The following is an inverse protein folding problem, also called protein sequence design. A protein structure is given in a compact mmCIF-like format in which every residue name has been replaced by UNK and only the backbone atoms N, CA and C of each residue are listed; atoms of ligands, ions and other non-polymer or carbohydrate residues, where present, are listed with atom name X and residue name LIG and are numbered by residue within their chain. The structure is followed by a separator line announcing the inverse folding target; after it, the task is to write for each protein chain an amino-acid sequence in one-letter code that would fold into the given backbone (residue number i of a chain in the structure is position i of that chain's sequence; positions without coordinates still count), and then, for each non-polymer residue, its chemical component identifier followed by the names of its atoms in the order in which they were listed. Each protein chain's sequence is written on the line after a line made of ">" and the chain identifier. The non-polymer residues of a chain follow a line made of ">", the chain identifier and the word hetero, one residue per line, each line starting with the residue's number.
data_IF_128698063194
#
_entry.id   IF_128698063194
#
_cell.length_a   1.000
_cell.length_b   1.000
_cell.length_c   1.000
_cell.angle_alpha   90.00
_cell.angle_beta   90.00
_cell.angle_gamma   90.00
#
_symmetry.space_group_name_H-M   'P 1'
#
loop_
_entity.id
_entity.type
_entity.pdbx_description
1 polymer ?
#
# COMPACT_ATOMS: atom_id res chain seq x y z
N UNK A 1 12.55 -10.68 -16.50
CA UNK A 1 11.42 -10.14 -16.99
C UNK A 1 12.85 -8.59 -17.43
N UNK A 2 12.98 -8.34 -18.46
CA UNK A 2 13.36 -7.09 -19.14
C UNK A 2 14.08 -6.41 -18.32
N UNK A 3 15.01 -5.82 -18.17
CA UNK A 3 16.13 -5.58 -16.92
C UNK A 3 15.47 -3.60 -17.53
N UNK A 4 14.48 -3.19 -17.22
CA UNK A 4 14.25 -2.25 -17.45
C UNK A 4 14.90 -1.28 -16.20
N UNK A 5 15.83 -0.67 -16.62
CA UNK A 5 16.60 0.42 -15.74
C UNK A 5 15.34 1.04 -14.86
N UNK A 6 15.20 0.70 -13.41
CA UNK A 6 14.66 1.49 -12.77
C UNK A 6 15.34 3.15 -12.71
N UNK A 7 14.07 3.50 -13.34
CA UNK A 7 14.76 4.98 -13.68
C UNK A 7 13.95 6.31 -12.17
N UNK A 8 14.78 7.07 -11.94
CA UNK A 8 14.21 8.44 -10.98
C UNK A 8 12.67 8.53 -11.12
N UNK A 9 12.44 8.82 -12.42
CA UNK A 9 11.37 8.89 -12.71
C UNK A 9 10.38 8.23 -12.19
N UNK A 10 10.53 6.61 -12.36
CA UNK A 10 10.29 5.74 -11.74
C UNK A 10 9.66 5.34 -10.71
N UNK A 11 10.98 5.51 -9.94
CA UNK A 11 11.21 5.93 -8.49
C UNK A 11 10.21 6.85 -7.92
N UNK A 12 10.06 7.97 -7.98
CA UNK A 12 9.44 9.22 -8.07
C UNK A 12 7.66 8.92 -8.02
N UNK A 13 7.27 8.33 -9.37
CA UNK A 13 6.01 7.96 -9.52
C UNK A 13 5.53 6.91 -8.41
N UNK A 14 6.44 6.01 -8.00
CA UNK A 14 5.97 4.89 -7.11
C UNK A 14 5.95 5.63 -5.86
N UNK A 15 6.68 6.18 -5.07
CA UNK A 15 6.80 7.17 -3.91
C UNK A 15 5.51 8.00 -3.81
N UNK A 16 4.75 8.49 -5.05
CA UNK A 16 4.05 9.24 -4.85
C UNK A 16 2.31 8.68 -4.71
N UNK A 17 2.71 7.13 -6.04
CA UNK A 17 1.14 6.60 -5.18
C UNK A 17 1.08 5.95 -3.78
N UNK A 18 2.56 5.16 -3.51
CA UNK A 18 2.41 4.81 -2.41
C UNK A 18 1.77 6.04 -1.33
N UNK A 19 2.42 7.47 -1.34
CA UNK A 19 1.83 8.32 -0.55
C UNK A 19 0.57 8.43 -0.54
N UNK A 20 -0.38 8.32 -1.86
CA UNK A 20 -1.72 8.60 -1.81
C UNK A 20 -2.21 7.19 -1.34
N UNK A 21 -1.87 5.39 -1.56
CA UNK A 21 -2.21 4.54 -0.90
C UNK A 21 -2.02 4.51 1.08
N UNK A 22 -1.26 5.54 1.30
CA UNK A 22 -0.76 5.62 2.84
C UNK A 22 -1.86 6.68 2.83
N UNK A 23 -2.52 8.13 2.76
CA UNK A 23 -3.33 8.93 2.62
C UNK A 23 -4.58 7.90 2.65
N UNK A 24 -4.81 7.02 1.84
CA UNK A 24 -6.29 6.50 2.12
C UNK A 24 -6.28 5.59 3.16
N UNK A 25 -5.22 5.04 3.37
CA UNK A 25 -5.36 4.16 4.33
C UNK A 25 -5.78 4.57 6.05
N UNK A 26 -4.99 5.63 6.22
CA UNK A 26 -4.91 6.89 7.38
C UNK A 26 -6.54 7.29 7.21
N UNK A 27 -7.07 7.77 6.05
CA UNK A 27 -8.38 8.15 6.42
C UNK A 27 -9.41 6.56 6.51
N UNK A 28 -9.59 5.54 5.62
CA UNK A 28 -10.32 5.06 6.18
C UNK A 28 -10.22 4.05 7.60
N UNK A 29 -8.84 4.23 8.33
CA UNK A 29 -8.50 4.08 9.62
C UNK A 29 -9.42 4.40 10.67
N UNK A 30 -9.22 6.01 10.45
CA UNK A 30 -10.10 6.88 10.94
C UNK A 30 -11.61 6.74 10.85
N UNK A 31 -12.13 6.66 9.59
CA UNK A 31 -13.57 6.06 9.56
C UNK A 31 -13.75 4.93 10.31
N UNK A 32 -13.39 4.06 10.32
CA UNK A 32 -13.92 2.75 11.03
C UNK A 32 -13.31 2.76 12.51
N UNK A 33 -13.28 4.18 13.28
CA UNK A 33 -13.11 4.47 14.20
C UNK A 33 -11.71 3.86 15.02
N UNK A 34 -10.90 3.26 14.05
CA UNK A 34 -9.26 2.66 14.78
C UNK A 34 -8.78 3.65 14.93
N UNK A 35 -8.74 4.71 15.82
CA UNK A 35 -7.81 5.57 16.36
C UNK A 35 -6.64 5.14 16.88
N UNK A 36 -6.29 4.32 16.69
CA UNK A 36 -5.01 3.53 17.76
C UNK A 36 -3.90 3.09 16.57
N UNK A 37 -3.80 3.25 15.01
CA UNK A 37 -2.76 3.10 14.66
C UNK A 37 -1.69 3.78 14.90
N UNK A 38 -0.88 2.97 15.42
CA UNK A 38 0.59 3.12 15.86
C UNK A 38 1.73 3.43 14.77
N UNK A 39 1.60 3.26 13.23
CA UNK A 39 2.02 3.48 12.13
C UNK A 39 1.77 2.86 11.28
N UNK A 40 3.08 2.75 9.90
CA UNK A 40 2.86 1.86 8.91
C UNK A 40 4.59 1.49 9.02
N UNK A 41 4.72 0.65 8.11
CA UNK A 41 6.24 -0.35 8.15
C UNK A 41 6.44 -0.45 6.55
N UNK A 42 7.12 0.17 5.21
CA UNK A 42 7.33 -0.72 3.94
C UNK A 42 8.15 -0.73 3.55
N UNK A 43 8.74 -1.85 3.29
CA UNK A 43 10.06 -2.51 2.72
C UNK A 43 10.15 -2.11 0.67
N UNK A 44 10.73 -1.00 0.46
CA UNK A 44 10.21 -0.43 -0.80
C UNK A 44 11.55 -1.45 -2.07
N UNK A 45 13.01 -1.71 -1.03
CA UNK A 45 13.34 -1.98 -1.81
C UNK A 45 13.69 -3.75 -2.90
N UNK A 46 12.99 -4.09 -1.41
CA UNK A 46 12.54 -5.86 -1.54
C UNK A 46 11.26 -5.87 -2.44
N UNK A 47 10.53 -4.95 -2.30
CA UNK A 47 9.06 -4.78 -2.57
C UNK A 47 9.05 -4.95 -4.24
N UNK A 48 9.91 -4.11 -4.82
CA UNK A 48 10.93 -3.44 -6.03
C UNK A 48 11.14 -4.79 -6.76
N UNK A 49 12.31 -5.68 -5.87
CA UNK A 49 12.45 -6.93 -6.67
C UNK A 49 11.37 -8.10 -6.76
N UNK A 50 11.17 -8.13 -5.72
CA UNK A 50 9.74 -9.20 -5.91
C UNK A 50 8.54 -8.95 -6.81
N UNK A 51 8.49 -7.63 -7.02
CA UNK A 51 7.16 -6.75 -7.61
C UNK A 51 6.00 -6.56 -6.73
N UNK A 52 6.07 -6.65 -5.40
CA UNK A 52 5.09 -6.88 -4.40
C UNK A 52 5.83 -5.66 -3.41
N UNK A 53 4.64 -5.07 -3.08
CA UNK A 53 4.92 -4.08 -2.12
C UNK A 53 4.33 -4.52 -0.93
N UNK A 54 4.63 -4.57 0.32
CA UNK A 54 3.80 -4.59 1.68
C UNK A 54 3.80 -3.65 2.49
N UNK A 55 2.75 -3.10 2.62
CA UNK A 55 2.31 -1.56 3.75
C UNK A 55 1.82 -2.68 5.11
N UNK A 56 2.93 -2.69 6.39
CA UNK A 56 2.16 -3.06 7.57
C UNK A 56 1.21 -2.69 8.59
N UNK A 57 0.34 -2.76 8.73
CA UNK A 57 -0.57 -1.48 9.96
C UNK A 57 -0.63 -2.30 10.96
N UNK A 58 -0.60 -1.73 11.70
CA UNK A 58 -0.45 -1.68 13.67
C UNK A 58 -1.22 -1.09 14.32
N UNK A 59 -2.06 -1.73 15.02
CA UNK A 59 -2.52 -1.10 16.30
C UNK A 59 -1.60 -1.77 17.70
N UNK A 60 -2.54 -0.92 18.88
CA UNK A 60 -1.88 -1.63 19.95
C UNK A 60 -2.36 -3.09 20.05
N UNK A 61 -3.67 -3.92 19.43
CA UNK A 61 -3.75 -4.94 19.74
C UNK A 61 -3.47 -5.82 18.35
N UNK A 62 -3.56 -5.39 17.02
CA UNK A 62 -3.92 -6.52 16.35
C UNK A 62 -2.18 -5.90 14.86
N UNK A 63 -2.28 -6.58 13.89
CA UNK A 63 -1.34 -6.43 12.76
C UNK A 63 -1.82 -6.64 11.65
N UNK A 64 -2.19 -6.16 10.47
CA UNK A 64 -2.70 -5.96 9.34
C UNK A 64 -1.90 -6.19 7.89
N UNK A 65 -1.75 -6.65 6.97
CA UNK A 65 -1.22 -6.65 5.93
C UNK A 65 -1.67 -6.08 4.85
N UNK A 66 -1.62 -5.21 4.39
CA UNK A 66 -1.87 -4.52 3.00
C UNK A 66 -0.88 -5.19 1.71
N UNK A 67 -0.75 -5.68 0.59
CA UNK A 67 0.03 -6.27 0.00
C UNK A 67 -0.27 -6.25 -1.64
N UNK A 68 0.08 -5.36 -2.42
CA UNK A 68 -0.04 -4.96 -3.47
C UNK A 68 0.67 -5.53 -4.48
N UNK A 69 0.86 -5.45 -5.45
CA UNK A 69 1.63 -5.97 -7.06
C UNK A 69 1.94 -4.59 -7.53
N UNK A 70 3.25 -4.89 -7.99
CA UNK A 70 4.19 -3.34 -8.56
C UNK A 70 3.01 -2.77 -9.58
N UNK A 71 2.70 -3.61 -10.41
CA UNK A 71 1.71 -3.23 -11.60
C UNK A 71 0.22 -2.41 -11.67
N UNK A 72 -0.16 -2.88 -10.30
CA UNK A 72 -1.44 -2.68 -9.74
C UNK A 72 -1.01 -0.76 -8.62
N UNK A 73 0.06 -0.87 -8.14
CA UNK A 73 0.36 0.26 -7.61
C UNK A 73 0.61 1.50 -8.77
N UNK A 74 1.39 1.20 -9.34
CA UNK A 74 1.67 1.87 -10.81
C UNK A 74 0.30 1.84 -11.80
N UNK A 75 -0.35 1.22 -11.71
CA UNK A 75 -1.85 0.95 -12.61
C UNK A 75 -3.01 2.04 -12.52
N UNK A 76 -3.73 2.40 -13.82
CA UNK A 76 -4.21 3.89 -13.63
C UNK A 76 -5.80 3.07 -13.95
N UNK A 77 -5.61 2.24 -14.88
CA UNK A 77 -7.54 1.48 -14.75
C UNK A 77 -8.15 1.64 -13.47
N UNK A 78 -9.26 1.03 -13.69
CA UNK A 78 -10.36 1.17 -13.11
C UNK A 78 -10.35 -0.33 -11.82
N UNK A 79 -9.49 -0.97 -12.85
CA UNK A 79 -9.33 -2.34 -12.26
C UNK A 79 -8.28 -2.54 -11.57
N UNK A 80 -7.44 -1.62 -10.98
CA UNK A 80 -6.55 -1.53 -10.52
C UNK A 80 -6.11 -0.29 -9.20
N UNK A 81 -7.29 0.82 -9.47
CA UNK A 81 -7.77 1.47 -8.52
C UNK A 81 -8.60 0.79 -7.58
N UNK A 82 -9.82 0.12 -8.32
CA UNK A 82 -10.32 -0.41 -7.36
C UNK A 82 -9.79 -2.26 -6.85
N UNK A 83 -8.93 -2.52 -6.98
CA UNK A 83 -8.11 -3.46 -6.04
C UNK A 83 -7.12 -3.01 -5.10
N UNK A 84 -6.70 -1.87 -5.14
CA UNK A 84 -6.23 -0.86 -4.28
C UNK A 84 -7.47 -0.47 -3.15
N UNK A 85 -8.03 0.05 -3.50
CA UNK A 85 -9.30 0.34 -2.43
C UNK A 85 -10.02 -0.94 -1.64
N UNK A 86 -10.09 -1.92 -2.42
CA UNK A 86 -10.51 -3.33 -2.09
C UNK A 86 -9.22 -3.81 -1.04
N UNK A 87 -7.96 -4.04 -1.52
CA UNK A 87 -7.22 -4.25 -0.80
C UNK A 87 -6.97 -3.32 0.62
N UNK A 88 -7.23 -1.75 0.64
CA UNK A 88 -7.64 -1.15 1.94
C UNK A 88 -8.25 -1.51 2.99
N UNK A 89 -9.35 -1.76 2.48
CA UNK A 89 -10.40 -2.13 3.15
C UNK A 89 -10.48 -3.33 3.92
N UNK A 90 -10.04 -4.24 3.11
CA UNK A 90 -9.78 -5.31 3.70
C UNK A 90 -8.71 -5.37 5.37
N UNK A 91 -7.71 -4.83 4.37
CA UNK A 91 -6.63 -4.80 6.01
C UNK A 91 -6.85 -4.05 6.61
N UNK A 92 -7.97 -2.97 6.91
CA UNK A 92 -8.05 -2.13 7.81
C UNK A 92 -9.71 -3.15 8.66
N UNK A 93 -10.51 -3.76 7.68
CA UNK A 93 -11.32 -4.92 8.69
C UNK A 93 -10.42 -6.04 9.24
N UNK A 94 -9.56 -6.06 8.85
CA UNK A 94 -8.51 -7.09 9.52
C UNK A 94 -7.50 -6.84 10.96
N UNK A 95 -8.35 -5.16 11.00
CA UNK A 95 -7.88 -4.54 12.33
C UNK A 95 -8.37 -4.65 13.53
N UNK A 96 -9.67 -5.30 13.11
CA UNK A 96 -11.01 -4.95 13.79
C UNK A 96 -11.08 -6.23 14.86
#
# INVERSE_FOLDING_TARGET
>A
MANEEFTLEMARAFHECMATIIDEVQQGIWQAGQHELLGYDTDVGFGQQRGLQTLVLKTSHRSSYLRLHWDTIMGDTKEELARVDDAVRQAINALS
#
